data_IF_576560178489
#
_entry.id   IF_576560178489
#
_cell.length_a   1.000
_cell.length_b   1.000
_cell.length_c   1.000
_cell.angle_alpha   90.00
_cell.angle_beta   90.00
_cell.angle_gamma   90.00
#
_symmetry.space_group_name_H-M   'P 1'
#
loop_
_entity.id
_entity.type
_entity.pdbx_description
1 polymer ?
#
# COMPACT_ATOMS: atom_id res chain seq x y z
N UNK A 1 -46.07 -9.57 -69.79
CA UNK A 1 -45.70 -9.38 -68.74
C UNK A 1 -44.67 -9.71 -68.28
N UNK A 2 -43.77 -8.21 -67.33
CA UNK A 2 -42.05 -8.04 -66.93
C UNK A 2 -42.37 -8.79 -65.70
N UNK A 3 -41.32 -9.46 -65.72
CA UNK A 3 -40.87 -10.34 -64.25
C UNK A 3 -38.79 -9.55 -64.36
N UNK A 4 -39.37 -8.44 -63.49
CA UNK A 4 -37.44 -8.22 -63.06
C UNK A 4 -37.20 -8.84 -61.99
N UNK A 5 -35.96 -9.12 -61.96
CA UNK A 5 -35.17 -9.59 -61.29
C UNK A 5 -33.91 -9.03 -60.63
N UNK A 6 -34.17 -8.45 -59.39
CA UNK A 6 -32.73 -7.67 -58.79
C UNK A 6 -32.45 -8.89 -58.38
N UNK A 7 -30.87 -8.55 -58.93
CA UNK A 7 -29.79 -9.41 -58.05
C UNK A 7 -29.05 -8.66 -56.82
N UNK A 8 -29.22 -9.30 -55.62
CA UNK A 8 -28.43 -8.08 -54.30
C UNK A 8 -27.55 -8.59 -53.88
N UNK A 9 -26.29 -8.08 -54.60
CA UNK A 9 -25.11 -8.62 -54.19
C UNK A 9 -25.10 -7.93 -52.75
N UNK A 10 -24.27 -9.09 -51.39
CA UNK A 10 -23.76 -9.04 -50.26
C UNK A 10 -22.24 -8.77 -50.21
N UNK A 11 -22.08 -7.23 -49.92
CA UNK A 11 -20.70 -6.94 -49.74
C UNK A 11 -20.10 -7.23 -48.35
N UNK A 12 -19.03 -8.62 -47.66
CA UNK A 12 -18.81 -8.82 -47.16
C UNK A 12 -17.67 -7.60 -46.53
N UNK A 13 -17.65 -7.15 -45.84
CA UNK A 13 -16.78 -5.91 -45.30
C UNK A 13 -16.13 -6.80 -44.13
N UNK A 14 -14.87 -7.55 -44.49
CA UNK A 14 -14.05 -8.41 -43.52
C UNK A 14 -13.17 -7.54 -43.03
N UNK A 15 -14.05 -6.75 -41.24
CA UNK A 15 -12.63 -5.91 -41.10
C UNK A 15 -11.40 -7.02 -39.92
N UNK A 16 -10.29 -7.12 -40.50
CA UNK A 16 -9.50 -7.87 -40.00
C UNK A 16 -8.85 -6.63 -39.11
N UNK A 17 -9.47 -7.19 -37.41
CA UNK A 17 -8.84 -6.31 -36.54
C UNK A 17 -6.97 -6.92 -36.47
N UNK A 18 -6.22 -6.06 -37.26
CA UNK A 18 -4.71 -6.46 -36.42
C UNK A 18 -4.28 -6.59 -35.38
N UNK A 19 -3.98 -7.70 -34.40
CA UNK A 19 -3.30 -7.33 -33.15
C UNK A 19 -2.01 -7.39 -33.65
N UNK A 20 -1.87 -6.18 -32.45
CA UNK A 20 -0.44 -5.63 -32.40
C UNK A 20 0.17 -6.61 -31.58
N UNK A 21 0.72 -7.73 -31.97
CA UNK A 21 1.66 -8.72 -30.71
C UNK A 21 2.66 -7.62 -29.69
N UNK A 22 1.95 -6.86 -29.02
CA UNK A 22 3.47 -6.11 -28.12
C UNK A 22 4.24 -7.63 -27.56
N UNK A 23 5.25 -7.37 -28.35
CA UNK A 23 6.77 -7.90 -28.17
C UNK A 23 7.07 -7.63 -26.77
N UNK A 24 7.09 -8.49 -25.53
CA UNK A 24 7.67 -8.95 -24.57
C UNK A 24 9.13 -8.37 -24.16
N UNK A 25 9.02 -7.16 -23.39
CA UNK A 25 10.40 -6.18 -22.78
C UNK A 25 11.55 -7.74 -22.77
N UNK A 26 12.61 -7.20 -23.93
CA UNK A 26 13.71 -8.04 -23.92
C UNK A 26 14.24 -7.91 -22.62
N UNK A 27 14.58 -9.18 -22.18
CA UNK A 27 15.30 -9.17 -20.79
C UNK A 27 16.77 -8.64 -20.65
N UNK A 28 17.35 -7.53 -19.76
CA UNK A 28 18.08 -7.24 -19.30
C UNK A 28 19.35 -8.21 -19.34
N UNK A 29 20.44 -7.83 -19.56
CA UNK A 29 21.80 -8.50 -18.93
C UNK A 29 22.26 -8.79 -17.71
N UNK A 30 22.33 -9.59 -17.42
CA UNK A 30 22.77 -9.79 -15.89
C UNK A 30 23.51 -8.84 -15.23
N UNK A 31 24.17 -8.49 -15.70
CA UNK A 31 24.45 -7.01 -14.99
C UNK A 31 23.93 -5.42 -15.03
N UNK A 32 23.14 -5.45 -15.77
CA UNK A 32 22.02 -4.50 -16.20
C UNK A 32 21.11 -4.77 -14.78
N UNK A 33 20.66 -6.47 -14.81
CA UNK A 33 19.41 -7.03 -13.59
C UNK A 33 20.51 -6.88 -12.34
N UNK A 34 21.73 -6.82 -12.30
CA UNK A 34 22.46 -6.69 -11.00
C UNK A 34 22.46 -5.31 -10.26
N UNK A 35 22.31 -4.28 -10.94
CA UNK A 35 22.51 -2.90 -10.85
C UNK A 35 20.88 -2.50 -10.22
N UNK A 36 19.94 -3.21 -10.72
CA UNK A 36 18.28 -2.99 -10.35
C UNK A 36 18.20 -3.54 -9.27
N UNK A 37 18.54 -4.84 -8.80
CA UNK A 37 18.98 -5.74 -8.13
C UNK A 37 19.23 -5.28 -6.35
N UNK A 38 20.40 -4.44 -6.84
CA UNK A 38 21.34 -4.07 -5.56
C UNK A 38 20.15 -2.81 -5.23
N UNK A 39 20.04 -1.55 -6.02
CA UNK A 39 18.89 -0.75 -5.69
C UNK A 39 17.74 -0.69 -5.04
N UNK A 40 17.11 -1.89 -5.26
CA UNK A 40 15.98 -2.42 -4.53
C UNK A 40 16.65 -3.01 -3.49
N UNK A 41 17.53 -3.54 -3.38
CA UNK A 41 18.10 -4.34 -1.91
C UNK A 41 18.59 -3.26 -0.94
N UNK A 42 18.94 -2.39 -1.67
CA UNK A 42 19.69 -1.02 -0.58
C UNK A 42 18.46 -0.32 -0.29
N UNK A 43 16.84 0.08 -1.06
CA UNK A 43 15.84 0.53 -0.54
C UNK A 43 15.37 -0.15 0.86
N UNK A 44 15.40 -1.18 0.35
CA UNK A 44 14.33 -2.26 1.53
C UNK A 44 15.56 -2.15 2.99
N UNK A 45 16.49 -2.31 2.93
CA UNK A 45 17.52 -2.40 3.86
C UNK A 45 17.60 -1.19 4.83
N UNK A 46 17.09 -0.05 3.93
CA UNK A 46 16.62 1.56 4.56
C UNK A 46 14.93 1.58 5.00
N UNK A 47 14.24 0.34 5.03
CA UNK A 47 12.92 0.29 5.81
C UNK A 47 12.25 0.59 4.58
N UNK A 48 12.55 1.68 3.36
CA UNK A 48 11.63 1.74 2.19
C UNK A 48 10.98 0.64 1.02
N UNK A 49 9.91 1.61 0.52
CA UNK A 49 9.60 0.76 -0.41
C UNK A 49 10.46 1.02 -1.46
N UNK A 50 10.50 0.08 -2.71
CA UNK A 50 11.35 0.04 -3.86
C UNK A 50 9.92 0.48 -5.27
N UNK A 51 10.12 1.68 -6.10
CA UNK A 51 9.29 1.98 -6.66
C UNK A 51 9.99 2.13 -8.06
N UNK A 52 10.21 1.41 -9.15
CA UNK A 52 10.61 1.36 -10.11
C UNK A 52 10.06 1.93 -11.33
N UNK A 53 10.43 2.59 -12.31
CA UNK A 53 10.32 2.85 -13.34
C UNK A 53 11.05 1.64 -14.42
N UNK A 54 10.93 1.03 -14.71
CA UNK A 54 11.09 -0.22 -15.19
C UNK A 54 11.37 0.17 -16.79
N UNK A 55 10.27 0.78 -17.51
CA UNK A 55 10.23 1.34 -18.95
C UNK A 55 12.53 2.07 -19.18
N UNK A 56 12.43 3.18 -18.15
CA UNK A 56 12.93 4.06 -17.58
C UNK A 56 14.48 3.87 -17.45
N UNK A 57 14.32 2.61 -16.98
CA UNK A 57 15.55 2.54 -16.11
C UNK A 57 16.93 2.31 -16.76
N UNK A 58 16.80 1.41 -18.00
CA UNK A 58 17.72 1.09 -18.64
C UNK A 58 17.80 0.93 -20.16
N UNK A 59 18.87 1.90 -20.75
CA UNK A 59 18.56 2.09 -21.88
C UNK A 59 19.47 1.59 -22.93
N UNK A 60 19.44 0.72 -23.82
CA UNK A 60 20.34 0.03 -24.85
C UNK A 60 21.10 1.26 -25.60
N UNK A 61 22.32 1.64 -25.41
CA UNK A 61 22.95 2.33 -26.76
C UNK A 61 23.94 1.66 -27.15
N UNK A 62 24.60 2.06 -27.48
CA UNK A 62 25.96 1.72 -28.84
C UNK A 62 27.44 3.55 -28.52
N UNK A 63 28.60 3.34 -27.36
CA UNK A 63 28.73 4.57 -26.98
C UNK A 63 30.42 4.12 -27.02
N UNK A 64 30.69 3.13 -27.01
CA UNK A 64 32.13 2.63 -26.89
C UNK A 64 32.60 2.45 -28.08
N UNK A 65 31.96 2.81 -29.65
CA UNK A 65 32.45 2.05 -31.10
C UNK A 65 32.79 0.76 -31.03
N UNK A 66 32.94 0.08 -30.34
CA UNK A 66 32.93 -1.49 -31.00
C UNK A 66 32.02 -2.52 -31.20
N UNK A 67 30.90 -2.03 -31.56
CA UNK A 67 29.82 -2.49 -32.40
C UNK A 67 28.86 -3.37 -31.68
N UNK A 68 29.35 -3.21 -30.11
CA UNK A 68 28.62 -4.29 -29.01
C UNK A 68 27.68 -2.83 -28.73
N UNK A 69 26.62 -3.92 -28.01
CA UNK A 69 25.72 -3.19 -27.41
C UNK A 69 25.93 -2.51 -26.11
N UNK A 70 26.21 -1.00 -25.29
CA UNK A 70 26.40 -0.79 -24.14
C UNK A 70 24.96 -0.25 -23.21
N UNK A 71 25.13 -0.35 -22.47
CA UNK A 71 23.76 0.07 -21.54
C UNK A 71 23.72 1.23 -20.43
N UNK A 72 22.91 2.53 -20.83
CA UNK A 72 22.99 3.54 -19.92
C UNK A 72 21.86 3.31 -18.61
N UNK A 73 22.40 3.27 -17.27
CA UNK A 73 21.31 3.30 -16.32
C UNK A 73 21.03 4.27 -15.51
N UNK A 74 19.67 4.34 -15.60
CA UNK A 74 19.02 5.64 -15.08
C UNK A 74 18.77 5.67 -13.71
N UNK A 75 19.12 5.97 -12.69
CA UNK A 75 19.36 5.83 -11.37
C UNK A 75 17.72 6.77 -11.06
N UNK A 76 17.59 7.85 -11.46
CA UNK A 76 16.07 8.62 -11.75
C UNK A 76 14.99 8.14 -12.06
N UNK A 77 14.94 6.54 -12.54
CA UNK A 77 13.87 5.86 -13.35
C UNK A 77 13.80 4.85 -11.73
N UNK A 78 13.97 5.34 -10.36
CA UNK A 78 13.96 4.72 -9.43
C UNK A 78 13.51 5.71 -8.17
N UNK A 79 12.90 5.75 -7.62
CA UNK A 79 12.04 6.15 -5.95
C UNK A 79 12.83 4.83 -4.99
N UNK A 80 12.98 5.33 -3.84
CA UNK A 80 12.61 4.83 -2.42
C UNK A 80 11.79 5.27 -1.67
N UNK A 81 10.71 5.03 -0.96
CA UNK A 81 9.69 5.66 -0.11
C UNK A 81 10.31 6.71 1.07
N UNK A 82 11.21 6.01 1.41
CA UNK A 82 12.29 6.64 3.13
C UNK A 82 13.12 8.01 2.21
N UNK A 83 13.73 8.04 0.84
CA UNK A 83 14.36 8.71 0.65
C UNK A 83 14.22 9.68 -0.69
N UNK A 84 13.07 9.29 -0.89
CA UNK A 84 12.42 10.07 -2.22
C UNK A 84 13.16 9.35 -4.07
N UNK A 85 13.53 10.61 -4.59
CA UNK A 85 14.38 10.28 -5.80
C UNK A 85 15.63 10.46 -5.60
N UNK A 86 15.85 11.19 -3.85
CA UNK A 86 17.30 12.29 -3.75
C UNK A 86 18.12 11.09 -3.17
N UNK A 87 18.16 9.61 -3.16
CA UNK A 87 19.02 8.70 -3.15
C UNK A 87 19.97 8.76 -4.39
N UNK A 88 19.48 9.13 -4.88
CA UNK A 88 20.67 9.02 -6.54
C UNK A 88 20.37 10.68 -7.03
N UNK A 89 19.74 11.52 -6.36
CA UNK A 89 19.47 12.59 -7.38
C UNK A 89 20.26 13.58 -6.51
N UNK A 90 20.94 14.77 -6.42
CA UNK A 90 20.63 15.82 -5.72
C UNK A 90 20.64 16.99 -7.07
N UNK A 91 21.56 18.62 -6.36
CA UNK A 91 21.66 19.70 -7.25
C UNK A 91 22.28 19.52 -8.53
N UNK A 92 23.42 18.92 -8.82
CA UNK A 92 24.39 17.92 -10.05
C UNK A 92 23.25 17.28 -10.91
N UNK A 93 22.21 17.02 -10.70
CA UNK A 93 21.25 15.95 -11.09
C UNK A 93 21.24 14.98 -10.99
N UNK A 94 21.08 13.96 -11.40
CA UNK A 94 20.76 12.58 -11.16
C UNK A 94 21.67 11.28 -11.35
N UNK A 95 22.10 10.13 -10.95
CA UNK A 95 23.41 9.40 -11.10
C UNK A 95 22.94 8.70 -12.37
N UNK A 96 23.91 8.80 -13.36
CA UNK A 96 23.68 7.63 -14.47
C UNK A 96 24.82 6.65 -14.92
N UNK A 97 24.51 5.33 -14.68
CA UNK A 97 25.35 4.63 -14.61
C UNK A 97 26.14 4.24 -16.16
N UNK A 98 27.06 4.05 -16.89
CA UNK A 98 27.11 3.34 -18.38
C UNK A 98 27.93 2.00 -18.04
N UNK A 99 27.14 0.62 -18.32
CA UNK A 99 27.85 -0.68 -18.75
C UNK A 99 28.17 -0.68 -19.86
N UNK A 100 29.51 -0.81 -20.31
CA UNK A 100 30.23 -0.87 -21.58
C UNK A 100 30.76 -2.02 -22.03
N UNK A 101 30.80 -2.59 -22.80
CA UNK A 101 31.13 -3.95 -23.20
C UNK A 101 32.25 -4.13 -23.28
N UNK A 102 32.46 -5.00 -23.01
CA UNK A 102 34.26 -6.12 -22.62
C UNK A 102 33.95 -6.96 -23.48
N UNK A 103 35.44 -7.98 -23.51
CA UNK A 103 35.47 -9.25 -23.67
C UNK A 103 34.94 -10.02 -22.59
N UNK A 104 34.78 -9.91 -21.36
CA UNK A 104 34.31 -10.67 -20.49
C UNK A 104 33.14 -10.29 -19.92
N UNK A 105 31.87 -9.34 -20.82
CA UNK A 105 30.55 -8.95 -20.28
C UNK A 105 30.92 -8.04 -20.19
N UNK A 106 29.50 -6.78 -19.60
CA UNK A 106 29.37 -5.62 -19.23
C UNK A 106 30.24 -5.14 -18.35
N UNK A 107 31.09 -3.81 -18.29
CA UNK A 107 31.76 -3.23 -17.06
C UNK A 107 31.13 -2.06 -16.77
N UNK A 108 31.13 -1.69 -15.42
CA UNK A 108 30.96 -0.14 -15.63
C UNK A 108 32.21 0.77 -15.92
N UNK A 109 31.86 1.67 -16.65
CA UNK A 109 32.59 2.73 -17.59
C UNK A 109 32.61 3.89 -16.98
N UNK A 110 31.28 4.48 -16.62
CA UNK A 110 31.06 5.59 -16.30
C UNK A 110 30.19 5.79 -15.37
N UNK A 111 30.38 6.40 -13.98
CA UNK A 111 29.23 6.76 -12.82
C UNK A 111 29.36 8.09 -12.24
N UNK A 112 28.35 8.62 -12.73
CA UNK A 112 28.19 10.63 -12.05
C UNK A 112 27.19 10.64 -11.89
N UNK A 113 26.97 11.83 -11.28
CA UNK A 113 25.78 12.96 -11.53
C UNK A 113 25.87 14.06 -12.45
N UNK A 114 24.63 13.47 -13.59
CA UNK A 114 24.57 14.43 -14.88
C UNK A 114 22.49 15.03 -14.44
N UNK A 115 22.88 16.33 -15.46
CA UNK A 115 21.83 16.92 -15.20
C UNK A 115 20.96 16.10 -16.61
N UNK A 116 21.53 15.39 -17.31
CA UNK A 116 21.38 15.29 -18.58
C UNK A 116 22.64 14.43 -20.05
N UNK A 117 21.73 13.02 -20.54
CA UNK A 117 23.03 13.06 -21.55
C UNK A 117 22.17 12.48 -23.19
N UNK A 118 22.94 12.77 -23.92
CA UNK A 118 22.68 12.14 -25.09
C UNK A 118 23.83 11.36 -25.60
N UNK A 119 23.47 10.04 -26.62
CA UNK A 119 24.35 9.81 -27.90
C UNK A 119 24.35 10.56 -28.96
N UNK A 120 25.81 11.49 -29.36
CA UNK A 120 25.60 12.43 -30.20
C UNK A 120 26.83 11.66 -31.87
N UNK A 121 26.51 12.17 -32.81
CA UNK A 121 28.05 11.72 -33.49
C UNK A 121 28.92 12.88 -33.38
N UNK A 122 30.41 12.39 -33.25
CA UNK A 122 31.16 13.21 -33.18
C UNK A 122 32.12 13.50 -34.44
N UNK A 123 31.87 12.54 -35.25
CA UNK A 123 32.32 12.82 -36.50
C UNK A 123 31.68 11.38 -37.37
N UNK A 124 31.67 11.07 -38.95
CA UNK A 124 30.84 10.21 -39.45
C UNK A 124 30.79 8.95 -39.13
N UNK A 125 31.97 8.45 -38.14
CA UNK A 125 32.38 7.13 -38.30
C UNK A 125 31.90 6.90 -36.37
N UNK A 126 32.35 7.54 -35.62
CA UNK A 126 32.53 8.10 -34.42
C UNK A 126 31.34 8.41 -33.58
N UNK A 127 30.79 7.79 -32.42
CA UNK A 127 29.73 8.20 -31.85
C UNK A 127 30.34 8.91 -30.64
N UNK A 128 30.06 9.51 -29.45
CA UNK A 128 30.25 10.05 -28.35
C UNK A 128 29.23 10.21 -27.16
N UNK A 129 28.79 10.66 -26.31
CA UNK A 129 27.79 11.11 -24.80
C UNK A 129 28.09 13.11 -24.53
N UNK A 130 27.24 12.84 -24.87
CA UNK A 130 27.26 14.65 -24.78
C UNK A 130 26.60 14.17 -23.29
N UNK A 131 27.37 14.86 -21.70
CA UNK A 131 26.55 15.22 -20.65
C UNK A 131 26.32 16.30 -20.28
N UNK A 132 25.05 16.55 -19.81
CA UNK A 132 25.04 18.18 -19.29
C UNK A 132 25.41 17.95 -17.71
N UNK A 133 25.99 18.80 -17.29
CA UNK A 133 26.49 19.61 -16.08
C UNK A 133 26.16 20.43 -15.46
N UNK A 134 26.93 20.72 -14.19
CA UNK A 134 26.97 21.86 -13.69
C UNK A 134 27.85 23.07 -14.24
N UNK A 135 27.16 24.20 -14.25
CA UNK A 135 27.84 25.60 -15.77
C UNK A 135 29.07 25.77 -15.20
N UNK A 136 29.92 25.24 -13.87
CA UNK A 136 31.06 25.62 -13.11
C UNK A 136 32.22 24.64 -13.90
N UNK A 137 31.27 24.18 -14.12
CA UNK A 137 32.54 23.17 -15.30
C UNK A 137 33.00 23.37 -16.56
N UNK A 138 32.13 24.29 -17.15
CA UNK A 138 32.39 25.17 -17.91
C UNK A 138 33.51 26.65 -17.81
N UNK A 139 33.42 26.48 -16.51
CA UNK A 139 33.40 28.10 -15.98
C UNK A 139 32.55 29.53 -15.68
N UNK A 140 31.38 28.77 -16.01
CA UNK A 140 30.29 29.43 -15.65
C UNK A 140 29.83 29.52 -13.97
N UNK A 141 28.91 30.15 -14.08
CA UNK A 141 27.92 29.68 -12.94
C UNK A 141 26.92 28.46 -12.45
N UNK A 142 26.98 28.00 -11.41
CA UNK A 142 26.02 26.73 -10.91
C UNK A 142 24.37 26.81 -11.81
N UNK A 143 23.87 27.93 -11.71
CA UNK A 143 22.42 27.48 -12.16
C UNK A 143 22.66 27.30 -13.88
N UNK A 144 23.57 27.51 -14.62
CA UNK A 144 23.83 27.30 -16.04
C UNK A 144 24.20 25.95 -16.24
N UNK A 145 23.76 25.41 -17.50
CA UNK A 145 23.97 24.11 -18.19
C UNK A 145 25.12 23.95 -18.64
N UNK A 146 26.25 23.05 -18.36
CA UNK A 146 26.96 22.89 -18.96
C UNK A 146 27.49 21.37 -19.63
N UNK A 147 27.52 21.71 -21.04
CA UNK A 147 27.32 19.92 -22.39
C UNK A 147 28.93 19.95 -22.36
N UNK A 148 29.72 18.57 -21.64
CA UNK A 148 30.89 17.69 -22.37
C UNK A 148 30.64 16.95 -23.37
N UNK A 149 31.76 17.06 -24.19
CA UNK A 149 31.45 15.95 -24.73
C UNK A 149 32.13 14.87 -24.63
N UNK A 150 32.44 13.80 -24.33
CA UNK A 150 33.11 12.25 -24.30
C UNK A 150 33.11 11.14 -25.27
N UNK A 151 34.33 11.43 -25.57
CA UNK A 151 34.55 9.97 -26.79
C UNK A 151 35.44 8.81 -26.15
N UNK A 152 35.06 7.47 -25.81
CA UNK A 152 35.57 6.07 -25.66
C UNK A 152 37.00 6.01 -26.44
N UNK A 153 38.22 6.11 -25.67
CA UNK A 153 39.11 5.48 -26.61
C UNK A 153 39.52 4.00 -26.37
N UNK A 154 38.62 3.30 -26.15
CA UNK A 154 39.06 1.86 -25.39
C UNK A 154 39.55 1.63 -24.68
N UNK A 155 39.84 2.60 -23.77
CA UNK A 155 40.02 2.38 -22.44
C UNK A 155 39.51 3.54 -21.04
N UNK A 156 39.18 4.29 -21.62
CA UNK A 156 38.70 5.19 -20.72
C UNK A 156 38.33 6.49 -21.70
N UNK A 157 37.28 7.20 -21.17
CA UNK A 157 36.45 8.45 -21.56
C UNK A 157 37.43 9.44 -21.65
N UNK A 158 37.74 10.18 -22.79
CA UNK A 158 37.96 11.67 -23.13
C UNK A 158 37.51 12.95 -23.28
N UNK A 159 37.48 13.93 -23.24
CA UNK A 159 37.03 14.73 -23.06
C UNK A 159 37.27 15.37 -24.11
N UNK A 160 36.31 15.73 -25.67
CA UNK A 160 36.86 16.19 -26.68
C UNK A 160 36.39 17.55 -26.99
N UNK A 161 35.08 18.09 -26.03
CA UNK A 161 34.23 19.23 -26.56
C UNK A 161 33.52 19.97 -24.88
N UNK A 162 33.04 21.09 -25.16
CA UNK A 162 32.56 21.70 -24.17
C UNK A 162 32.04 22.89 -24.70
N UNK A 163 30.47 23.07 -24.24
CA UNK A 163 29.46 24.04 -24.41
C UNK A 163 28.95 24.64 -23.41
N UNK A 164 28.60 25.67 -23.51
CA UNK A 164 27.86 26.80 -22.31
C UNK A 164 26.42 26.37 -22.84
N UNK A 165 25.79 27.20 -22.14
CA UNK A 165 24.25 27.22 -22.39
C UNK A 165 23.93 25.99 -23.29
N UNK A 166 23.61 24.91 -23.07
CA UNK A 166 23.22 23.75 -23.92
C UNK A 166 21.93 23.51 -22.95
N UNK A 167 20.46 23.70 -24.36
CA UNK A 167 19.60 23.27 -23.63
C UNK A 167 18.74 21.59 -23.57
N UNK A 168 19.01 21.59 -22.01
CA UNK A 168 18.57 20.06 -21.73
C UNK A 168 17.35 19.53 -22.28
N UNK A 169 16.44 20.51 -22.78
CA UNK A 169 15.01 19.59 -23.15
C UNK A 169 15.36 19.20 -24.93
N UNK A 170 17.27 19.08 -25.43
CA UNK A 170 17.44 18.59 -26.51
C UNK A 170 17.53 16.98 -26.50
N UNK A 171 17.76 16.76 -25.05
CA UNK A 171 18.99 15.48 -24.35
C UNK A 171 17.68 14.23 -24.12
N UNK A 172 18.53 13.43 -24.53
CA UNK A 172 17.57 12.00 -24.87
C UNK A 172 16.68 11.51 -23.05
N UNK A 173 17.93 11.96 -22.45
CA UNK A 173 17.71 11.03 -20.86
C UNK A 173 18.80 12.36 -20.24
N UNK A 174 18.11 11.95 -18.91
CA UNK A 174 18.41 12.53 -17.56
C UNK A 174 17.61 13.93 -17.09
N UNK A 175 16.45 13.87 -17.11
CA UNK A 175 15.46 14.32 -16.80
C UNK A 175 14.40 13.72 -15.62
N UNK A 176 15.55 13.70 -14.57
CA UNK A 176 15.12 13.30 -13.52
C UNK A 176 14.12 14.36 -12.73
N UNK A 177 13.43 14.58 -12.05
CA UNK A 177 12.64 15.51 -11.59
C UNK A 177 13.85 16.35 -10.81
N UNK A 178 14.30 17.74 -10.80
CA UNK A 178 14.98 18.06 -10.37
C UNK A 178 14.15 19.18 -9.23
N UNK A 179 13.12 19.34 -9.42
CA UNK A 179 11.88 20.48 -8.79
C UNK A 179 10.77 18.94 -7.77
N UNK A 180 11.03 19.29 -6.30
CA UNK A 180 10.19 18.86 -6.17
C UNK A 180 9.62 17.46 -5.88
N UNK A 181 10.55 16.42 -5.89
CA UNK A 181 9.98 14.97 -6.19
C UNK A 181 9.65 14.29 -5.03
N UNK A 182 9.83 15.06 -3.24
CA UNK A 182 9.06 15.03 -2.19
C UNK A 182 7.76 15.64 -2.67
N UNK A 183 7.35 16.21 -2.96
CA UNK A 183 5.83 17.17 -2.91
C UNK A 183 5.12 16.06 -3.73
N UNK A 184 4.10 16.27 -2.34
CA UNK A 184 2.69 15.43 -3.19
C UNK A 184 2.08 15.68 -4.71
N UNK A 185 2.15 14.73 -5.30
CA UNK A 185 1.87 14.82 -6.37
C UNK A 185 0.29 15.45 -6.43
N UNK A 186 0.18 16.70 -7.25
CA UNK A 186 -1.18 17.86 -7.18
C UNK A 186 -2.27 16.76 -7.39
N UNK A 187 -3.45 17.33 -6.61
CA UNK A 187 -4.87 16.34 -6.57
C UNK A 187 -5.23 16.04 -7.60
N UNK A 188 -5.20 14.85 -8.45
CA UNK A 188 -5.22 14.40 -9.83
C UNK A 188 -7.01 14.43 -9.82
N UNK A 189 -7.41 14.43 -8.69
CA UNK A 189 -9.17 14.38 -8.86
C UNK A 189 -9.73 15.06 -7.82
N UNK A 190 -11.21 15.39 -7.76
CA UNK A 190 -11.95 16.32 -6.87
C UNK A 190 -12.50 14.58 -6.14
N UNK A 191 -12.53 13.68 -5.85
CA UNK A 191 -13.57 12.48 -5.59
C UNK A 191 -13.03 13.01 -3.71
N UNK A 192 -14.65 12.61 -3.41
CA UNK A 192 -14.72 12.57 -1.99
C UNK A 192 -15.53 11.25 -1.25
N UNK A 193 -14.91 11.31 0.32
CA UNK A 193 -15.62 10.15 1.02
C UNK A 193 -16.70 10.71 1.27
N UNK A 194 -17.91 9.47 0.74
CA UNK A 194 -18.85 9.50 1.00
C UNK A 194 -19.87 8.15 1.98
N UNK A 195 -20.15 8.29 3.26
CA UNK A 195 -21.66 7.98 3.88
C UNK A 195 -22.86 7.28 3.39
N UNK A 196 -22.69 6.39 3.21
CA UNK A 196 -24.07 5.47 2.58
C UNK A 196 -24.45 4.01 3.66
N UNK A 197 -25.89 4.05 3.81
CA UNK A 197 -25.96 2.47 3.77
C UNK A 197 -26.51 2.74 5.72
N UNK A 198 -26.84 1.47 6.42
CA UNK A 198 -27.00 1.63 7.57
C UNK A 198 -26.54 0.04 8.70
N UNK A 199 -26.82 -0.12 9.63
CA UNK A 199 -26.15 -1.77 9.79
C UNK A 199 -25.15 -2.07 9.80
N UNK A 200 -25.24 -3.49 9.27
CA UNK A 200 -24.23 -4.41 8.62
C UNK A 200 -23.82 -3.79 7.13
N UNK A 201 -24.88 -3.21 6.21
CA UNK A 201 -24.54 -2.51 5.21
C UNK A 201 -23.90 -1.33 4.46
N UNK A 202 -23.59 -0.49 6.22
CA UNK A 202 -22.82 0.78 5.75
C UNK A 202 -21.52 0.84 5.49
N UNK A 203 -21.15 1.57 4.72
CA UNK A 203 -19.85 1.73 3.70
C UNK A 203 -19.52 3.22 3.72
N UNK A 204 -18.21 3.55 4.22
CA UNK A 204 -17.84 5.13 3.78
C UNK A 204 -16.92 4.28 3.06
N UNK A 205 -16.72 5.06 1.76
CA UNK A 205 -16.00 5.14 0.77
C UNK A 205 -15.61 6.44 -0.25
N UNK A 206 -14.60 6.03 -0.84
CA UNK A 206 -14.30 7.08 -1.90
C UNK A 206 -14.68 6.44 -3.30
N UNK A 207 -15.37 7.18 -4.36
CA UNK A 207 -15.96 7.02 -5.24
C UNK A 207 -15.16 7.50 -7.03
N UNK A 208 -14.52 6.91 -8.24
CA UNK A 208 -13.70 8.10 -8.83
C UNK A 208 -12.42 8.28 -8.88
N UNK A 209 -12.21 7.48 -8.27
CA UNK A 209 -10.70 7.01 -8.17
C UNK A 209 -10.04 6.68 -9.75
N UNK A 210 -8.70 7.12 -10.02
CA UNK A 210 -8.72 6.86 -11.91
C UNK A 210 -8.41 5.06 -11.82
N UNK A 211 -7.94 4.69 -10.65
CA UNK A 211 -7.06 3.34 -11.18
C UNK A 211 -8.33 1.88 -10.17
N UNK A 212 -9.54 2.71 -9.40
CA UNK A 212 -10.34 2.33 -8.34
C UNK A 212 -11.69 2.40 -8.65
N UNK A 213 -12.57 1.57 -9.02
CA UNK A 213 -14.07 2.01 -9.15
C UNK A 213 -14.25 3.02 -7.63
N UNK A 214 -14.15 2.03 -6.64
CA UNK A 214 -14.17 2.53 -5.31
C UNK A 214 -13.11 2.16 -4.15
N UNK A 215 -12.61 2.48 -3.29
CA UNK A 215 -12.04 2.25 -1.91
C UNK A 215 -12.36 2.90 -0.78
N UNK A 216 -12.95 1.71 -0.03
CA UNK A 216 -14.00 1.86 0.88
C UNK A 216 -13.83 1.47 2.20
N UNK A 217 -14.17 1.40 3.63
CA UNK A 217 -14.40 0.93 4.21
C UNK A 217 -15.53 0.37 4.84
N UNK A 218 -15.95 -0.78 5.26
CA UNK A 218 -17.15 -1.65 5.41
C UNK A 218 -17.13 -2.31 6.97
N UNK A 219 -18.69 -2.67 7.61
CA UNK A 219 -18.29 -3.23 8.85
C UNK A 219 -18.16 -4.50 8.44
N UNK A 220 -17.45 -5.49 9.80
CA UNK A 220 -16.89 -6.65 9.62
C UNK A 220 -17.99 -7.54 9.67
N UNK A 221 -18.08 -8.58 9.14
CA UNK A 221 -19.16 -9.91 10.32
C UNK A 221 -18.67 -9.99 11.65
N UNK A 222 -19.00 -9.96 12.46
CA UNK A 222 -18.73 -10.25 14.04
C UNK A 222 -18.03 -8.57 14.54
N UNK A 223 -18.29 -7.39 14.35
CA UNK A 223 -17.54 -6.64 14.36
C UNK A 223 -16.22 -5.80 13.97
N UNK A 224 -16.06 -4.54 13.89
CA UNK A 224 -14.44 -4.22 13.14
C UNK A 224 -14.53 -3.65 11.81
N UNK A 225 -14.01 -3.03 11.25
CA UNK A 225 -13.95 -2.31 9.91
C UNK A 225 -12.83 -3.08 8.82
N UNK A 226 -13.69 -3.17 7.32
CA UNK A 226 -12.90 -3.95 6.84
C UNK A 226 -12.42 -3.00 5.46
N UNK A 227 -11.30 -2.79 5.57
CA UNK A 227 -11.30 -1.88 3.85
C UNK A 227 -11.05 -2.73 2.85
N UNK A 228 -11.77 -2.17 1.54
CA UNK A 228 -12.17 -3.12 0.91
C UNK A 228 -11.68 -1.96 -0.74
N UNK A 229 -11.27 -2.55 -1.48
CA UNK A 229 -10.39 -1.72 -2.86
C UNK A 229 -11.45 -2.74 -3.74
N UNK A 230 -11.96 -2.20 -5.06
CA UNK A 230 -12.54 -2.51 -6.52
C UNK A 230 -11.88 -1.79 -7.20
N UNK A 231 -11.16 -2.61 -8.09
CA UNK A 231 -9.64 -1.92 -9.48
C UNK A 231 -10.60 -1.89 -10.05
N UNK A 232 -10.60 -1.15 -11.08
CA UNK A 232 -10.86 -1.23 -12.22
C UNK A 232 -10.07 -2.06 -13.25
N UNK A 233 -10.20 -2.34 -14.52
CA UNK A 233 -9.52 -2.78 -15.85
C UNK A 233 -8.16 -2.04 -15.92
N UNK A 234 -7.72 -3.21 -16.32
CA UNK A 234 -6.86 -2.25 -16.56
C UNK A 234 -5.62 -1.84 -15.65
N UNK A 235 -5.95 -2.35 -14.16
CA UNK A 235 -4.82 -2.10 -12.95
C UNK A 235 -3.95 -3.27 -12.85
N UNK A 236 -2.64 -3.25 -12.41
CA UNK A 236 -2.08 -4.60 -12.32
C UNK A 236 -2.40 -5.26 -11.05
N UNK A 237 -2.81 -6.45 -11.10
CA UNK A 237 -3.62 -7.10 -10.06
C UNK A 237 -2.50 -8.09 -9.73
N UNK A 238 -2.17 -8.65 -8.19
CA UNK A 238 -1.49 -9.56 -7.55
C UNK A 238 -1.96 -10.90 -8.19
N UNK A 239 -1.32 -11.97 -8.89
CA UNK A 239 -1.07 -13.27 -8.92
C UNK A 239 -2.54 -13.89 -7.98
N UNK A 240 -2.94 -14.82 -8.30
CA UNK A 240 -4.32 -15.10 -7.60
C UNK A 240 -3.92 -15.95 -6.28
N UNK A 241 -3.86 -16.04 -5.21
CA UNK A 241 -3.35 -16.49 -3.69
C UNK A 241 -2.51 -14.98 -2.82
N UNK A 242 -2.10 -14.15 -4.25
CA UNK A 242 -1.21 -13.37 -3.52
C UNK A 242 -2.25 -11.86 -3.22
N UNK A 243 -1.94 -11.25 -2.17
CA UNK A 243 -2.47 -10.28 -1.33
C UNK A 243 -2.33 -8.58 -2.35
N UNK A 244 -2.96 -8.10 -2.41
CA UNK A 244 -2.89 -6.45 -3.04
C UNK A 244 -2.39 -5.67 -1.31
N UNK A 245 -1.49 -5.19 -1.75
CA UNK A 245 -1.01 -4.44 -0.86
C UNK A 245 -1.13 -2.83 -1.24
N UNK A 246 -1.13 -2.07 -0.60
CA UNK A 246 -2.02 -0.32 -0.44
C UNK A 246 -1.18 -0.18 0.36
N UNK A 247 -0.08 1.31 0.24
CA UNK A 247 0.35 2.21 0.72
C UNK A 247 0.19 3.31 0.89
N UNK A 248 -0.57 3.86 2.08
CA UNK A 248 -1.12 5.36 2.40
C UNK A 248 -0.06 5.84 3.16
N UNK A 249 0.59 6.94 2.22
CA UNK A 249 1.67 8.15 3.00
C UNK A 249 0.97 9.05 3.13
N UNK A 250 1.07 10.12 4.09
CA UNK A 250 1.36 11.58 4.15
C UNK A 250 2.41 12.18 3.70
N UNK A 251 2.22 13.03 3.32
CA UNK A 251 3.17 14.12 3.51
C UNK A 251 3.64 15.17 4.15
N UNK A 252 2.35 15.67 4.57
CA UNK A 252 2.49 16.46 5.97
C UNK A 252 2.60 16.16 7.42
N UNK A 253 2.58 14.66 7.38
CA UNK A 253 2.44 13.99 8.97
C UNK A 253 4.02 13.31 8.31
N UNK A 254 5.17 12.75 7.54
CA UNK A 254 5.84 11.92 7.50
C UNK A 254 5.41 10.41 8.35
N UNK A 255 4.04 10.30 7.65
CA UNK A 255 3.35 8.98 7.91
C UNK A 255 2.98 7.96 6.91
N UNK A 256 3.31 6.81 7.27
CA UNK A 256 2.69 5.37 5.95
C UNK A 256 2.16 4.62 6.70
N UNK A 257 1.33 3.82 5.83
CA UNK A 257 0.36 2.77 6.35
C UNK A 257 0.24 1.88 5.28
N UNK A 258 0.53 0.61 5.69
CA UNK A 258 0.15 -0.01 4.22
C UNK A 258 -0.73 -1.43 5.15
N UNK A 259 -2.00 -0.97 4.01
CA UNK A 259 -3.12 -2.12 4.14
C UNK A 259 -2.36 -3.17 3.06
N UNK A 260 -2.64 -4.43 4.00
CA UNK A 260 -2.72 -5.97 3.54
C UNK A 260 -4.40 -6.35 2.76
N UNK A 261 -4.75 -6.64 1.45
CA UNK A 261 -6.02 -6.89 0.74
C UNK A 261 -6.03 -8.28 0.32
N UNK A 262 -6.90 -9.11 0.35
CA UNK A 262 -7.11 -10.55 -0.21
C UNK A 262 -8.27 -10.50 -1.09
N UNK A 263 -7.86 -11.10 -2.21
CA UNK A 263 -9.15 -10.80 -3.16
C UNK A 263 -10.17 -11.97 -2.39
N UNK A 264 -11.43 -11.09 -2.78
CA UNK A 264 -12.79 -11.89 -2.29
C UNK A 264 -13.06 -12.72 -3.44
N UNK A 265 -13.92 -14.24 -3.00
CA UNK A 265 -13.53 -15.77 -3.46
C UNK A 265 -14.95 -15.48 -4.97
N UNK A 266 -14.41 -15.59 -5.73
CA UNK A 266 -15.39 -15.52 -6.89
C UNK A 266 -15.42 -13.82 -7.19
N UNK A 267 -14.86 -12.83 -7.09
CA UNK A 267 -14.73 -11.72 -6.91
C UNK A 267 -13.31 -10.76 -7.65
N UNK A 268 -13.15 -9.82 -8.08
CA UNK A 268 -12.32 -9.11 -8.80
C UNK A 268 -11.87 -7.97 -7.69
N UNK A 269 -12.93 -7.88 -6.51
CA UNK A 269 -12.62 -6.96 -5.63
C UNK A 269 -11.78 -7.59 -4.27
N UNK A 270 -10.91 -7.12 -3.73
CA UNK A 270 -10.29 -7.14 -2.90
C UNK A 270 -10.48 -6.10 -1.15
N UNK A 271 -10.35 -7.50 0.08
CA UNK A 271 -10.68 -6.87 0.98
C UNK A 271 -9.65 -7.55 2.53
N UNK A 272 -9.54 -6.91 3.38
CA UNK A 272 -8.79 -7.02 4.62
C UNK A 272 -9.26 -6.39 5.85
N UNK A 273 -9.07 -7.03 6.89
CA UNK A 273 -9.37 -6.22 8.07
C UNK A 273 -8.32 -4.70 8.40
N UNK A 274 -9.07 -3.43 8.27
CA UNK A 274 -8.10 -2.53 8.25
C UNK A 274 -7.04 -2.12 9.26
N UNK A 275 -5.71 -1.77 8.70
CA UNK A 275 -4.40 -1.60 9.92
C UNK A 275 -4.64 -0.33 10.25
N UNK A 276 -3.83 -0.42 11.31
CA UNK A 276 -4.60 0.43 12.38
C UNK A 276 -3.76 1.88 11.97
N UNK A 277 -2.22 1.98 11.21
CA UNK A 277 -2.07 2.92 11.26
C UNK A 277 -2.86 3.74 9.61
N UNK A 278 -3.62 2.92 9.26
CA UNK A 278 -4.00 3.10 7.80
C UNK A 278 -5.25 4.01 8.34
N UNK A 279 -6.13 3.21 9.30
CA UNK A 279 -7.26 3.86 10.11
C UNK A 279 -6.97 5.20 10.58
N UNK A 280 -5.89 5.34 10.89
CA UNK A 280 -5.58 6.77 11.99
C UNK A 280 -5.26 7.84 11.15
N UNK A 281 -4.67 7.17 9.69
CA UNK A 281 -4.82 8.25 8.70
C UNK A 281 -6.27 8.78 7.74
N UNK A 282 -6.65 7.73 7.87
CA UNK A 282 -7.75 7.93 6.74
C UNK A 282 -8.79 8.67 7.60
N UNK A 283 -8.75 8.38 9.55
CA UNK A 283 -9.69 9.17 10.41
C UNK A 283 -9.19 10.58 11.05
N UNK A 284 -7.66 11.04 10.40
CA UNK A 284 -7.07 11.77 10.83
C UNK A 284 -7.59 13.37 10.48
N UNK A 285 -6.89 14.30 10.20
CA UNK A 285 -7.01 15.19 9.32
C UNK A 285 -7.05 14.94 7.91
N UNK A 286 -8.12 15.88 7.27
CA UNK A 286 -8.54 14.95 5.71
C UNK A 286 -7.18 16.28 4.85
N UNK A 287 -5.98 15.39 4.81
CA UNK A 287 -4.65 16.15 4.32
C UNK A 287 -4.80 15.04 2.71
N UNK A 288 -3.35 15.47 2.22
CA UNK A 288 -3.23 14.43 0.99
C UNK A 288 -2.53 12.98 1.02
N UNK A 289 -3.19 12.09 0.91
CA UNK A 289 -2.08 10.92 0.89
C UNK A 289 -2.18 10.31 -0.52
N UNK A 290 -0.78 10.44 -0.92
CA UNK A 290 -0.27 9.41 -1.98
C UNK A 290 -0.64 7.67 -1.76
N UNK A 291 -1.25 7.15 -2.54
CA UNK A 291 -1.49 6.03 -2.75
C UNK A 291 -0.58 4.85 -3.74
N UNK A 292 0.51 4.31 -3.04
CA UNK A 292 1.22 3.25 -3.80
C UNK A 292 0.94 1.77 -4.16
N UNK A 293 0.78 1.01 -4.94
CA UNK A 293 0.55 -0.60 -4.73
C UNK A 293 1.16 -1.09 -5.07
N UNK A 294 1.36 -2.65 -4.60
CA UNK A 294 2.30 -3.77 -4.56
C UNK A 294 1.17 -4.83 -5.05
N UNK A 295 1.60 -5.32 -6.38
CA UNK A 295 1.08 -6.79 -7.00
C UNK A 295 1.59 -7.92 -6.83
N UNK A 296 3.14 -7.63 -6.49
CA UNK A 296 4.11 -9.06 -6.42
C UNK A 296 4.47 -9.38 -4.71
N UNK A 297 3.68 -8.62 -3.44
CA UNK A 297 3.93 -8.96 -2.67
C UNK A 297 4.84 -8.30 -1.85
N UNK A 298 4.75 -7.15 -1.69
CA UNK A 298 5.99 -6.10 -1.81
C UNK A 298 7.11 -6.01 -1.98
N UNK A 299 7.06 -6.74 -3.33
CA UNK A 299 9.05 -6.45 -3.88
C UNK A 299 8.95 -5.31 -4.96
N UNK A 300 8.13 -4.86 -5.81
CA UNK A 300 8.17 -3.73 -6.46
C UNK A 300 6.76 -3.01 -5.83
N UNK A 301 6.72 -1.78 -5.73
CA UNK A 301 5.61 -0.76 -5.66
C UNK A 301 5.38 0.13 -6.95
N UNK A 302 4.14 0.04 -7.42
CA UNK A 302 3.68 1.24 -8.27
C UNK A 302 2.96 2.45 -7.44
N UNK A 303 3.24 3.22 -8.33
CA UNK A 303 2.43 4.68 -7.59
C UNK A 303 1.16 4.47 -8.72
N UNK A 304 0.52 4.77 -8.41
CA UNK A 304 -0.76 4.86 -8.46
C UNK A 304 -1.87 5.90 -9.02
N UNK A 305 -2.18 6.39 -7.63
CA UNK A 305 -2.55 7.80 -7.60
C UNK A 305 -2.56 8.85 -6.32
N UNK A 306 -3.06 9.68 -5.88
CA UNK A 306 -3.72 10.66 -4.68
C UNK A 306 -4.59 9.83 -4.58
N UNK A 307 -4.85 9.76 -3.11
CA UNK A 307 -6.45 9.50 -2.80
C UNK A 307 -6.84 10.32 -2.01
N UNK A 308 -8.22 11.21 -1.99
CA UNK A 308 -8.80 12.37 -1.67
C UNK A 308 -9.39 11.64 -0.25
N UNK A 309 -8.78 12.53 0.72
CA UNK A 309 -9.25 12.54 2.21
C UNK A 309 -9.93 13.47 2.43
N UNK A 310 -10.76 14.07 1.15
CA UNK A 310 -12.02 15.45 1.53
C UNK A 310 -13.50 14.34 2.29
N UNK A 311 -13.62 14.48 2.98
CA UNK A 311 -14.91 13.68 3.99
C UNK A 311 -14.21 12.64 4.33
N UNK A 312 -12.90 12.13 4.67
CA UNK A 312 -12.79 11.05 5.14
C UNK A 312 -13.33 10.69 6.51
N UNK A 313 -13.21 11.56 7.05
CA UNK A 313 -13.13 11.45 8.67
C UNK A 313 -14.87 11.47 9.15
N UNK A 314 -15.16 12.78 8.34
CA UNK A 314 -16.72 12.80 8.74
C UNK A 314 -17.38 11.30 8.36
N UNK A 315 -17.21 10.67 6.85
CA UNK A 315 -17.64 9.25 6.47
C UNK A 315 -17.09 8.26 7.64
N UNK A 316 -16.32 8.12 8.38
CA UNK A 316 -15.69 7.06 8.97
C UNK A 316 -16.22 7.01 10.55
N UNK A 317 -16.57 8.62 10.75
CA UNK A 317 -17.47 8.93 12.03
C UNK A 317 -18.31 8.29 11.93
N UNK A 318 -18.91 8.53 11.21
CA UNK A 318 -20.37 7.97 10.73
C UNK A 318 -20.42 6.84 10.29
N UNK A 319 -19.62 5.55 10.29
CA UNK A 319 -19.35 4.44 9.84
C UNK A 319 -19.59 3.78 11.07
N UNK A 320 -18.38 4.40 12.06
CA UNK A 320 -18.07 3.17 13.07
C UNK A 320 -18.89 2.70 14.12
N UNK A 321 -20.21 3.63 14.53
CA UNK A 321 -21.30 3.42 15.18
C UNK A 321 -22.47 2.50 14.65
N UNK A 322 -22.75 2.48 13.28
CA UNK A 322 -23.41 1.56 12.53
C UNK A 322 -22.60 0.32 12.81
N UNK A 323 -21.18 0.39 12.62
CA UNK A 323 -20.93 -1.32 12.93
C UNK A 323 -20.77 -2.03 14.14
N UNK A 324 -20.54 -1.32 14.87
CA UNK A 324 -20.89 -1.23 16.60
C UNK A 324 -22.14 -2.28 16.57
N UNK A 325 -23.59 -1.59 16.18
CA UNK A 325 -24.59 -1.48 16.17
C UNK A 325 -25.08 -2.57 15.68
N UNK A 326 -23.99 -3.01 14.27
CA UNK A 326 -24.74 -4.77 13.66
C UNK A 326 -23.78 -5.64 14.22
N UNK A 327 -22.76 -5.60 14.84
CA UNK A 327 -21.70 -6.48 15.70
C UNK A 327 -22.56 -6.94 16.87
N UNK A 328 -23.58 -6.00 17.69
CA UNK A 328 -24.35 -5.90 18.60
C UNK A 328 -25.57 -6.93 18.38
N UNK A 329 -26.23 -6.81 17.07
CA UNK A 329 -27.31 -7.62 16.55
C UNK A 329 -26.76 -9.05 16.26
N UNK A 330 -25.71 -8.90 15.69
CA UNK A 330 -25.05 -10.50 15.12
C UNK A 330 -25.02 -11.26 16.06
N UNK A 331 -23.67 -10.34 17.54
CA UNK A 331 -23.66 -11.38 18.47
C UNK A 331 -25.20 -11.67 19.72
N UNK A 332 -26.48 -11.01 19.28
CA UNK A 332 -27.86 -11.18 20.25
C UNK A 332 -28.36 -12.23 19.31
N UNK A 333 -27.98 -12.53 17.98
CA UNK A 333 -28.82 -13.42 17.38
C UNK A 333 -28.33 -14.96 17.14
N UNK A 334 -26.80 -15.07 17.26
CA UNK A 334 -26.00 -16.07 17.73
C UNK A 334 -26.45 -16.81 19.01
N UNK A 335 -26.56 -15.83 19.92
CA UNK A 335 -26.48 -16.25 21.71
C UNK A 335 -28.39 -16.70 21.32
N UNK A 336 -28.61 -16.20 21.27
CA UNK A 336 -30.53 -17.16 20.88
C UNK A 336 -30.53 -18.26 21.05
N UNK A 337 -29.29 -18.68 20.28
CA UNK A 337 -29.16 -20.12 20.49
C UNK A 337 -28.69 -21.25 21.55
N UNK A 338 -28.14 -19.83 22.57
CA UNK A 338 -27.04 -20.61 23.33
C UNK A 338 -27.52 -20.46 24.69
N UNK A 339 -28.14 -21.78 25.66
CA UNK A 339 -28.32 -21.70 27.36
C UNK A 339 -27.41 -21.20 28.13
N UNK A 340 -28.01 -20.34 28.99
CA UNK A 340 -27.12 -19.65 30.05
C UNK A 340 -26.73 -20.74 30.99
N UNK A 341 -25.32 -20.61 31.64
CA UNK A 341 -25.02 -21.52 32.56
C UNK A 341 -24.48 -20.96 33.95
N UNK A 342 -25.07 -22.11 34.87
CA UNK A 342 -24.95 -21.88 36.13
C UNK A 342 -23.35 -21.44 36.81
N UNK A 343 -22.62 -21.20 37.60
CA UNK A 343 -23.82 -20.29 38.35
C UNK A 343 -24.47 -18.66 38.32
N UNK A 344 -23.53 -17.96 37.30
CA UNK A 344 -24.01 -16.77 36.86
C UNK A 344 -25.46 -16.62 36.13
N UNK A 345 -25.73 -17.53 35.28
CA UNK A 345 -27.29 -17.93 34.39
C UNK A 345 -26.67 -16.53 33.33
N UNK A 346 -25.51 -16.29 32.55
CA UNK A 346 -25.13 -15.80 31.03
C UNK A 346 -24.34 -17.23 30.54
N UNK A 347 -24.70 -16.74 29.22
CA UNK A 347 -23.95 -17.71 28.25
C UNK A 347 -22.56 -17.87 28.37
N UNK A 348 -22.16 -18.81 28.47
CA UNK A 348 -20.60 -19.21 28.00
C UNK A 348 -19.69 -18.49 27.19
N UNK A 349 -18.61 -17.89 27.15
CA UNK A 349 -17.97 -17.26 25.60
C UNK A 349 -17.01 -16.13 26.54
N UNK A 350 -17.11 -14.67 25.61
CA UNK A 350 -16.65 -13.85 25.80
C UNK A 350 -17.41 -12.58 25.90
N UNK A 351 -17.42 -11.68 26.86
CA UNK A 351 -17.75 -10.74 27.07
C UNK A 351 -16.51 -9.51 26.67
N UNK A 352 -16.94 -8.05 26.13
CA UNK A 352 -16.04 -7.16 25.40
C UNK A 352 -16.90 -6.03 25.76
N UNK A 353 -16.81 -4.77 26.07
CA UNK A 353 -17.63 -3.48 26.30
C UNK A 353 -18.30 -3.10 24.92
N UNK A 354 -19.49 -2.79 25.52
CA UNK A 354 -20.49 -2.24 24.00
C UNK A 354 -19.61 -1.37 23.30
N UNK A 355 -18.77 -0.69 23.32
CA UNK A 355 -17.98 0.42 22.89
C UNK A 355 -17.01 -0.09 21.78
N UNK A 356 -16.79 -1.04 22.17
CA UNK A 356 -15.23 -1.72 21.17
C UNK A 356 -16.09 -2.60 20.80
N UNK A 357 -14.78 -3.57 19.55
CA UNK A 357 -15.71 -4.59 18.63
C UNK A 357 -14.73 -5.90 19.49
N UNK A 358 -15.98 -6.56 18.89
CA UNK A 358 -15.16 -8.55 19.17
C UNK A 358 -13.97 -8.72 18.81
N UNK A 359 -13.61 -8.31 17.61
CA UNK A 359 -12.53 -8.69 16.91
C UNK A 359 -11.18 -7.65 17.48
N UNK A 360 -11.64 -6.63 18.04
CA UNK A 360 -10.16 -6.10 18.60
C UNK A 360 -11.20 -5.19 20.05
N UNK A 361 -11.28 -5.89 21.14
CA UNK A 361 -11.05 -5.47 22.42
C UNK A 361 -9.62 -4.38 22.70
N UNK A 362 -9.92 -3.16 22.69
CA UNK A 362 -8.52 -2.04 23.19
C UNK A 362 -7.89 -2.97 24.46
N UNK A 363 -8.36 -3.08 25.87
CA UNK A 363 -7.86 -3.21 27.04
C UNK A 363 -8.21 -4.87 27.69
N UNK A 364 -9.45 -5.72 27.65
CA UNK A 364 -9.68 -6.78 28.24
C UNK A 364 -11.07 -7.47 27.46
N UNK A 365 -11.17 -8.54 27.28
CA UNK A 365 -11.95 -9.14 27.60
C UNK A 365 -12.77 -9.89 28.64
N UNK A 366 -13.50 -10.29 29.11
CA UNK A 366 -14.03 -11.35 30.13
C UNK A 366 -14.39 -12.54 29.25
N UNK A 367 -13.70 -13.60 29.56
CA UNK A 367 -14.24 -14.97 29.96
C UNK A 367 -14.81 -15.86 30.56
N UNK A 368 -15.69 -16.76 30.19
CA UNK A 368 -16.83 -17.02 30.91
C UNK A 368 -16.99 -18.44 30.60
N UNK A 369 -16.91 -19.59 31.33
CA UNK A 369 -17.66 -21.06 30.68
C UNK A 369 -18.19 -22.14 31.80
N UNK A 370 -19.08 -21.35 32.67
CA UNK A 370 -19.57 -21.88 33.60
C UNK A 370 -19.05 -22.49 35.27
N UNK A 371 -17.20 -22.90 34.67
CA UNK A 371 -16.43 -23.08 36.38
C UNK A 371 -15.51 -22.42 36.11
N UNK A 372 -15.01 -21.82 35.09
CA UNK A 372 -13.53 -20.64 34.99
C UNK A 372 -14.19 -19.31 34.62
N UNK A 373 -13.46 -18.51 35.42
CA UNK A 373 -13.39 -16.89 34.80
C UNK A 373 -11.93 -16.52 34.17
N UNK A 374 -12.30 -15.26 33.70
CA UNK A 374 -10.57 -15.25 33.18
C UNK A 374 -10.95 -13.44 32.47
N UNK A 375 -9.69 -12.89 32.38
CA UNK A 375 -9.24 -11.51 31.97
C UNK A 375 -7.91 -11.83 30.62
N UNK A 376 -8.96 -11.39 29.94
CA UNK A 376 -8.10 -11.89 27.93
C UNK A 376 -7.59 -10.35 27.88
N UNK A 377 -5.96 -10.32 28.05
CA UNK A 377 -5.46 -9.29 27.81
C UNK A 377 -4.42 -8.89 26.46
N UNK A 378 -4.71 -9.63 25.53
CA UNK A 378 -4.08 -9.72 24.50
C UNK A 378 -2.63 -10.93 24.30
N UNK A 379 -2.68 -11.48 25.37
CA UNK A 379 -1.67 -12.74 25.29
C UNK A 379 -0.04 -12.31 25.51
N UNK A 380 0.12 -11.19 25.83
CA UNK A 380 1.37 -10.89 26.44
C UNK A 380 2.11 -12.46 27.18
N UNK A 381 3.49 -12.17 27.57
CA UNK A 381 4.51 -12.59 28.51
C UNK A 381 3.72 -12.90 29.51
N UNK A 382 4.47 -14.17 30.11
CA UNK A 382 3.84 -14.39 31.97
C UNK A 382 4.28 -12.91 32.83
N UNK A 383 3.82 -12.36 33.31
CA UNK A 383 3.87 -11.32 34.34
C UNK A 383 4.09 -9.83 33.66
N UNK A 384 3.47 -9.95 32.51
CA UNK A 384 3.15 -8.79 31.80
C UNK A 384 1.91 -7.87 31.83
N UNK A 385 1.63 -6.45 31.76
CA UNK A 385 0.03 -6.68 31.67
C UNK A 385 -1.03 -6.70 30.77
N UNK A 386 -0.21 -7.66 29.55
CA UNK A 386 -1.26 -7.86 28.53
C UNK A 386 -1.46 -9.43 28.69
N UNK A 387 -1.07 -10.17 30.12
CA UNK A 387 -0.80 -11.72 29.97
C UNK A 387 -2.53 -11.95 30.03
N UNK A 388 -3.14 -13.34 29.44
CA UNK A 388 -4.24 -13.75 30.32
C UNK A 388 -4.22 -13.84 31.35
N UNK A 389 -4.83 -14.15 32.09
CA UNK A 389 -5.46 -14.53 33.37
C UNK A 389 -7.08 -15.60 32.99
N UNK A 390 -6.53 -17.28 33.42
CA UNK A 390 -7.85 -17.72 33.40
C UNK A 390 -7.64 -18.91 34.97
N UNK A 391 -8.63 -18.93 35.97
CA UNK A 391 -8.95 -19.80 36.66
C UNK A 391 -9.88 -20.12 37.26
N UNK A 392 -10.06 -20.83 38.06
CA UNK A 392 -11.61 -21.57 38.76
C UNK A 392 -12.24 -20.03 39.19
N UNK A 393 -13.94 -19.86 38.54
CA UNK A 393 -14.55 -19.20 39.43
C UNK A 393 -14.70 -19.11 40.53
N UNK A 394 -14.70 -19.92 41.48
CA UNK A 394 -14.40 -20.12 42.95
C UNK A 394 -15.86 -19.77 43.43
N UNK A 395 -16.09 -19.32 44.87
CA UNK A 395 -17.26 -18.83 45.01
C UNK A 395 -17.95 -17.77 44.81
N UNK A 396 -19.38 -17.59 44.51
CA UNK A 396 -20.47 -17.02 43.72
C UNK A 396 -21.04 -16.42 44.78
N UNK A 397 -21.18 -15.08 45.26
CA UNK A 397 -22.38 -14.60 46.10
C UNK A 397 -23.57 -13.67 45.75
N UNK A 398 -24.76 -13.79 45.84
CA UNK A 398 -25.61 -13.30 44.97
C UNK A 398 -26.39 -12.26 46.15
N UNK A 399 -26.38 -10.93 45.59
CA UNK A 399 -26.86 -10.14 46.82
C UNK A 399 -27.50 -8.82 45.73
N UNK A 400 -28.99 -8.48 46.08
CA UNK A 400 -29.49 -7.60 45.33
C UNK A 400 -29.82 -7.46 43.89
N UNK A 401 -29.33 -8.59 43.04
CA UNK A 401 -29.19 -8.78 41.52
C UNK A 401 -28.22 -8.44 41.12
N UNK A 402 -26.64 -8.43 42.06
CA UNK A 402 -25.28 -8.51 41.36
C UNK A 402 -24.74 -9.90 42.21
N UNK A 403 -23.76 -10.02 41.55
CA UNK A 403 -22.73 -11.39 41.70
C UNK A 403 -21.57 -10.62 42.06
N UNK A 404 -21.15 -10.88 43.43
CA UNK A 404 -20.03 -10.79 44.00
C UNK A 404 -19.15 -12.43 43.58
N UNK A 405 -17.41 -11.87 43.18
CA UNK A 405 -16.86 -12.83 43.35
C UNK A 405 -15.37 -12.28 43.88
N UNK A 406 -15.35 -12.98 45.03
CA UNK A 406 -14.70 -12.71 45.95
C UNK A 406 -13.05 -13.01 45.67
N UNK A 407 -12.99 -13.96 44.32
CA UNK A 407 -11.62 -14.98 44.54
C UNK A 407 -11.23 -14.01 43.34
N UNK A 408 -11.98 -13.15 42.47
CA UNK A 408 -11.25 -12.14 41.29
C UNK A 408 -11.58 -10.97 41.84
N UNK A 409 -12.01 -10.77 42.90
CA UNK A 409 -12.19 -9.34 44.19
C UNK A 409 -13.42 -8.27 43.10
N UNK A 410 -14.19 -9.22 42.15
CA UNK A 410 -14.91 -7.87 41.06
C UNK A 410 -16.22 -8.38 41.86
N UNK A 411 -17.48 -7.45 41.02
CA UNK A 411 -18.79 -7.36 40.94
C UNK A 411 -19.55 -7.39 39.61
N UNK A 412 -20.20 -8.48 39.77
CA UNK A 412 -20.55 -7.93 38.45
C UNK A 412 -22.49 -8.02 38.13
N UNK A 413 -22.86 -7.08 37.51
CA UNK A 413 -24.40 -7.10 37.03
C UNK A 413 -24.98 -7.80 36.17
N UNK A 414 -25.91 -8.60 36.22
CA UNK A 414 -26.46 -9.16 34.95
C UNK A 414 -27.36 -8.24 34.18
N UNK A 415 -27.33 -7.86 33.56
CA UNK A 415 -28.22 -7.05 32.20
C UNK A 415 -29.27 -8.06 32.09
N UNK A 416 -28.51 -9.24 31.30
CA UNK A 416 -29.53 -9.92 30.30
C UNK A 416 -28.29 -11.05 30.85
N UNK A 417 -28.92 -12.57 29.77
CA UNK A 417 -27.62 -13.63 29.96
C UNK A 417 -26.65 -13.39 28.94
N UNK A 418 -26.87 -12.58 28.33
CA UNK A 418 -25.46 -12.21 27.22
C UNK A 418 -25.03 -10.84 27.34
N UNK A 419 -25.46 -10.18 28.48
CA UNK A 419 -24.96 -8.97 28.35
C UNK A 419 -24.65 -8.58 30.17
N UNK A 420 -23.83 -8.06 30.66
CA UNK A 420 -23.05 -8.02 32.36
C UNK A 420 -22.47 -5.98 32.26
N UNK A 421 -22.25 -6.27 33.41
CA UNK A 421 -21.24 -5.10 33.50
C UNK A 421 -20.83 -5.11 34.68
N UNK A 422 -19.49 -4.85 34.35
CA UNK A 422 -18.80 -5.16 36.24
C UNK A 422 -18.48 -3.69 36.35
N UNK A 423 -18.44 -4.15 37.66
CA UNK A 423 -18.50 -3.07 39.16
C UNK A 423 -17.36 -3.35 40.30
N UNK A 424 -16.03 -2.45 39.77
CA UNK A 424 -14.98 -2.70 40.03
C UNK A 424 -14.38 -1.35 40.90
N UNK A 425 -14.99 -0.61 42.09
CA UNK A 425 -14.48 0.35 42.60
C UNK A 425 -15.61 1.79 42.09
N UNK A 426 -15.37 1.40 41.06
CA UNK A 426 -17.30 2.75 39.73
C UNK A 426 -17.62 1.37 38.48
N UNK A 427 -18.47 1.87 38.92
CA UNK A 427 -19.56 1.18 37.24
C UNK A 427 -19.23 1.45 36.08
N UNK A 428 -18.11 0.23 35.89
CA UNK A 428 -17.92 0.13 34.60
C UNK A 428 -18.84 0.13 33.24
N UNK A 429 -18.45 0.19 32.30
CA UNK A 429 -19.26 0.18 30.98
C UNK A 429 -19.70 -1.22 30.80
N UNK A 430 -21.40 -1.34 30.06
CA UNK A 430 -21.37 -2.65 30.33
C UNK A 430 -21.33 -3.17 28.85
N UNK A 431 -20.81 -5.09 28.89
CA UNK A 431 -20.19 -5.60 28.04
C UNK A 431 -21.15 -6.40 27.59
N UNK A 432 -21.34 -7.27 26.25
CA UNK A 432 -21.81 -7.59 25.21
C UNK A 432 -21.26 -9.09 25.18
N UNK A 433 -21.76 -10.14 25.23
CA UNK A 433 -21.33 -11.42 24.97
C UNK A 433 -20.63 -11.67 23.58
N UNK A 434 -19.69 -12.34 23.09
CA UNK A 434 -18.88 -12.15 22.01
C UNK A 434 -18.45 -13.57 21.48
N UNK A 435 -19.09 -14.40 20.25
CA UNK A 435 -18.71 -15.87 20.02
C UNK A 435 -17.37 -15.99 19.80
N UNK A 436 -16.82 -16.81 20.32
CA UNK A 436 -15.21 -17.35 20.13
C UNK A 436 -14.42 -16.99 19.07
N UNK A 437 -15.34 -17.27 18.15
CA UNK A 437 -14.85 -17.20 16.49
C UNK A 437 -14.89 -15.92 16.13
N UNK A 438 -15.56 -14.69 17.19
CA UNK A 438 -15.17 -13.22 16.55
C UNK A 438 -14.12 -12.68 17.08
N UNK A 439 -13.64 -13.29 18.36
CA UNK A 439 -12.92 -12.71 18.89
C UNK A 439 -10.59 -13.13 18.25
N UNK A 440 -10.16 -12.08 17.99
CA UNK A 440 -8.89 -12.28 17.37
C UNK A 440 -8.02 -13.08 18.27
N UNK A 441 -7.20 -14.12 17.46
CA UNK A 441 -6.59 -15.15 18.30
C UNK A 441 -5.70 -14.92 19.48
N UNK A 442 -5.19 -13.77 19.62
CA UNK A 442 -4.58 -13.36 20.79
C UNK A 442 -5.78 -12.83 21.93
N UNK A 443 -6.98 -13.29 21.93
CA UNK A 443 -7.68 -12.95 23.16
C UNK A 443 -8.12 -13.99 23.26
N UNK A 444 -8.49 -15.21 22.61
CA UNK A 444 -9.14 -16.83 22.74
C UNK A 444 -8.07 -17.54 23.71
N UNK A 445 -8.76 -18.02 25.13
CA UNK A 445 -7.91 -19.23 25.83
C UNK A 445 -7.73 -20.19 24.69
N UNK A 446 -6.43 -20.78 24.99
CA UNK A 446 -5.54 -21.63 23.96
C UNK A 446 -5.64 -22.74 25.24
#
# INVERSE_FOLDING_TARGET
MRFAFVLMSLVACSTQATVHAQTAPKPWPREVQAVYDQLKQDCRAEGGKFVPDRAGFATQVEVTNDGKPDWVIEYAATRCTTSGYSAWCGTAGCVIGILGSTKNGLREIYNDNVRGWDVISVDAKRKGLMLLTHGSVCGGYGAEVCGQTLVWNGRKWVQTGMQRNVDPSKMKGGDGPIEDADAAPPPQHTARWQFAGTGSGAIAAVTGHPEFAAIGIRCQPGGGLYMTAVPKAGVPLPAPGQPLLLSFRSSMEDREGTQTLVQEPGKNDFSGTIDPVVESLLSGRDTDLSLIASSDGGKEWKDLSYVSLGGSTAAIRSLVPQCALAAGAASGAQAAGQTPVAPLGIVAGYYVNESEFCASPEFEALYYDGKRLGLMRGGGAPGSLEENFVGPLGKVEKSRGTFFLPDWSMEMKILSPTRIQLTIQDTGPPMRWCPAEQLGAKWRMR
#
